data_IF_343221327675
#
_entry.id   IF_343221327675
#
_cell.length_a   1.000
_cell.length_b   1.000
_cell.length_c   1.000
_cell.angle_alpha   90.00
_cell.angle_beta   90.00
_cell.angle_gamma   90.00
#
_symmetry.space_group_name_H-M   'P 1'
#
loop_
_entity.id
_entity.type
_entity.pdbx_description
1 polymer ?
#
# COMPACT_ATOMS: atom_id res chain seq x y z
N UNK A 1 -38.80 -68.35 -32.88
CA UNK A 1 -37.94 -67.68 -33.40
C UNK A 1 -38.14 -67.90 -35.22
N UNK A 2 -39.07 -67.45 -35.74
CA UNK A 2 -40.00 -65.80 -35.37
C UNK A 2 -38.23 -64.54 -35.39
N UNK A 3 -38.96 -63.34 -36.27
CA UNK A 3 -37.92 -63.53 -37.79
C UNK A 3 -37.58 -62.34 -37.83
N UNK A 4 -36.73 -61.93 -39.09
CA UNK A 4 -36.93 -61.01 -40.00
C UNK A 4 -36.39 -59.30 -39.36
N UNK A 5 -35.28 -58.53 -40.33
CA UNK A 5 -35.48 -58.39 -41.72
C UNK A 5 -35.77 -56.54 -41.72
N UNK A 6 -35.02 -56.03 -42.58
CA UNK A 6 -35.39 -54.64 -43.00
C UNK A 6 -34.14 -53.23 -43.20
N UNK A 7 -34.03 -53.05 -44.59
CA UNK A 7 -32.74 -52.38 -44.84
C UNK A 7 -32.90 -50.44 -44.75
N UNK A 8 -31.58 -49.66 -44.44
CA UNK A 8 -32.09 -48.45 -44.56
C UNK A 8 -32.21 -47.21 -45.53
N UNK A 9 -32.66 -46.13 -45.36
CA UNK A 9 -32.98 -45.09 -45.82
C UNK A 9 -31.79 -43.49 -45.21
N UNK A 10 -31.84 -43.33 -46.62
CA UNK A 10 -30.64 -41.67 -46.55
C UNK A 10 -31.54 -40.70 -46.46
N UNK A 11 -30.84 -39.40 -45.43
CA UNK A 11 -30.94 -38.17 -45.61
C UNK A 11 -32.19 -37.57 -46.05
N UNK A 12 -32.52 -36.50 -44.98
CA UNK A 12 -32.38 -35.01 -44.78
C UNK A 12 -33.48 -34.29 -44.09
N UNK A 13 -32.33 -34.12 -43.22
CA UNK A 13 -32.64 -32.99 -42.28
C UNK A 13 -32.27 -31.26 -42.06
N UNK A 14 -33.59 -31.06 -42.15
CA UNK A 14 -33.31 -29.28 -42.11
C UNK A 14 -33.23 -28.79 -40.74
N UNK A 15 -32.27 -28.33 -40.58
CA UNK A 15 -31.66 -27.13 -39.19
C UNK A 15 -32.13 -26.08 -39.10
N UNK A 16 -33.13 -25.92 -37.85
CA UNK A 16 -34.12 -24.72 -37.69
C UNK A 16 -33.19 -24.33 -36.37
N UNK A 17 -32.69 -23.46 -36.39
CA UNK A 17 -31.87 -22.73 -34.99
C UNK A 17 -32.69 -22.53 -34.22
N UNK A 18 -32.84 -22.78 -33.15
CA UNK A 18 -33.41 -22.20 -31.59
C UNK A 18 -32.09 -21.82 -30.50
N UNK A 19 -31.96 -20.26 -30.68
CA UNK A 19 -31.10 -19.43 -29.56
C UNK A 19 -31.93 -19.69 -28.30
N UNK A 20 -31.07 -20.51 -27.69
CA UNK A 20 -31.52 -20.29 -25.56
C UNK A 20 -30.27 -19.71 -24.98
N UNK A 21 -29.44 -18.71 -24.93
CA UNK A 21 -28.71 -18.72 -23.94
C UNK A 21 -29.27 -18.36 -22.64
N UNK A 22 -29.17 -19.79 -21.79
CA UNK A 22 -29.01 -20.39 -20.57
C UNK A 22 -27.85 -20.13 -19.82
N UNK A 23 -27.59 -18.72 -18.78
CA UNK A 23 -26.59 -18.64 -18.01
C UNK A 23 -26.91 -20.37 -17.05
N UNK A 24 -26.29 -21.37 -16.93
CA UNK A 24 -26.54 -21.83 -16.12
C UNK A 24 -25.85 -21.69 -14.54
N UNK A 25 -26.70 -21.57 -13.95
CA UNK A 25 -26.34 -21.15 -12.44
C UNK A 25 -25.88 -22.73 -11.58
N UNK A 26 -24.27 -22.46 -11.66
CA UNK A 26 -22.86 -23.67 -11.12
C UNK A 26 -22.62 -22.95 -9.71
N UNK A 27 -22.92 -23.90 -8.40
CA UNK A 27 -22.42 -22.74 -7.73
C UNK A 27 -20.85 -22.87 -7.47
N UNK A 28 -20.30 -22.04 -5.91
CA UNK A 28 -18.82 -21.50 -5.60
C UNK A 28 -19.43 -21.20 -4.53
N UNK A 29 -17.99 -21.76 -3.17
CA UNK A 29 -18.47 -21.31 -1.88
C UNK A 29 -18.89 -19.95 -1.66
N UNK A 30 -19.67 -20.09 -0.33
CA UNK A 30 -19.96 -18.32 0.67
C UNK A 30 -18.76 -18.22 1.14
N UNK A 31 -17.81 -17.19 0.81
CA UNK A 31 -17.14 -16.26 1.58
C UNK A 31 -17.78 -15.52 1.95
N UNK A 32 -17.75 -15.23 3.77
CA UNK A 32 -19.17 -14.81 4.29
C UNK A 32 -18.55 -12.62 4.24
N UNK A 33 -18.52 -12.25 3.33
CA UNK A 33 -18.57 -10.71 2.95
C UNK A 33 -20.27 -10.31 4.17
N UNK A 34 -20.06 -10.03 5.28
CA UNK A 34 -21.32 -9.65 6.09
C UNK A 34 -21.20 -8.66 5.60
N UNK A 35 -22.50 -8.45 4.32
CA UNK A 35 -23.51 -6.74 4.13
C UNK A 35 -24.05 -6.25 5.49
N UNK A 36 -22.99 -4.94 6.01
CA UNK A 36 -24.40 -4.58 6.53
C UNK A 36 -24.89 -3.38 6.11
N UNK A 37 -26.17 -3.46 6.26
CA UNK A 37 -27.20 -2.32 5.61
C UNK A 37 -26.28 -0.70 5.95
N UNK A 38 -26.11 -0.12 4.53
CA UNK A 38 -25.74 1.36 4.36
C UNK A 38 -27.20 1.92 4.02
N UNK A 39 -27.22 3.36 4.98
CA UNK A 39 -28.18 4.02 3.93
C UNK A 39 -27.90 4.46 2.52
N UNK A 40 -29.71 4.15 2.08
CA UNK A 40 -29.72 3.72 0.63
C UNK A 40 -29.44 5.37 -0.20
N UNK A 41 -28.73 5.33 -0.74
CA UNK A 41 -28.17 6.66 -2.06
C UNK A 41 -29.40 6.28 -2.93
N UNK A 42 -30.08 7.87 -3.64
CA UNK A 42 -31.14 8.02 -4.32
C UNK A 42 -30.98 7.30 -5.37
N UNK A 43 -31.79 6.37 -5.78
CA UNK A 43 -32.05 5.24 -7.69
C UNK A 43 -32.64 6.56 -8.50
N UNK A 44 -31.49 6.48 -9.35
CA UNK A 44 -31.90 7.27 -10.31
C UNK A 44 -32.82 6.36 -11.37
N UNK A 45 -33.77 6.32 -12.02
CA UNK A 45 -34.31 5.72 -12.85
C UNK A 45 -33.70 5.21 -14.39
N UNK A 46 -33.16 4.41 -14.68
CA UNK A 46 -32.29 3.71 -15.63
C UNK A 46 -30.84 3.80 -15.21
N UNK A 47 -30.45 4.39 -14.60
CA UNK A 47 -29.08 4.25 -14.07
C UNK A 47 -28.36 3.60 -13.09
N UNK A 48 -29.12 2.72 -12.44
CA UNK A 48 -28.63 2.01 -11.14
C UNK A 48 -28.38 2.85 -10.08
N UNK A 49 -28.52 2.06 -8.77
CA UNK A 49 -27.91 2.73 -7.53
C UNK A 49 -26.31 3.10 -6.94
N UNK A 50 -26.10 4.13 -6.69
CA UNK A 50 -24.84 4.49 -5.96
C UNK A 50 -24.33 3.70 -4.75
N UNK A 51 -24.06 2.42 -5.43
CA UNK A 51 -23.81 1.63 -3.84
C UNK A 51 -22.55 1.03 -4.36
N UNK A 52 -21.70 0.48 -3.15
CA UNK A 52 -20.95 -0.72 -3.66
C UNK A 52 -21.32 -2.39 -3.72
N UNK A 53 -20.35 -2.61 -4.82
CA UNK A 53 -20.62 -4.51 -4.85
C UNK A 53 -19.43 -5.16 -4.97
N UNK A 54 -18.30 -4.88 -4.11
CA UNK A 54 -17.56 -5.45 -4.04
C UNK A 54 -16.37 -5.86 -5.23
N UNK A 55 -15.40 -6.37 -4.50
CA UNK A 55 -14.41 -7.20 -5.47
C UNK A 55 -14.80 -8.34 -6.60
N UNK A 56 -15.41 -9.08 -5.87
CA UNK A 56 -15.91 -10.03 -6.59
C UNK A 56 -16.63 -9.74 -7.89
N UNK A 57 -17.71 -9.17 -7.79
CA UNK A 57 -18.70 -8.11 -8.50
C UNK A 57 -17.97 -7.57 -9.83
N UNK A 58 -16.64 -6.80 -9.63
CA UNK A 58 -15.54 -6.58 -10.38
C UNK A 58 -15.08 -7.74 -11.33
N UNK A 59 -14.96 -8.79 -10.46
CA UNK A 59 -13.71 -10.37 -10.94
C UNK A 59 -14.66 -10.47 -12.31
N UNK A 60 -15.86 -10.89 -12.58
CA UNK A 60 -17.19 -11.11 -13.20
C UNK A 60 -16.48 -10.44 -14.56
N UNK A 61 -16.35 -9.47 -14.53
CA UNK A 61 -15.55 -9.05 -15.79
C UNK A 61 -14.06 -8.27 -16.25
N UNK A 62 -13.56 -7.80 -15.03
CA UNK A 62 -12.14 -7.86 -14.88
C UNK A 62 -11.15 -8.99 -14.27
N UNK A 63 -11.22 -10.38 -14.85
CA UNK A 63 -10.66 -11.51 -13.85
C UNK A 63 -9.83 -11.11 -13.82
N UNK A 64 -8.75 -11.06 -15.35
CA UNK A 64 -6.89 -10.87 -14.80
C UNK A 64 -7.00 -10.11 -14.18
N UNK A 65 -7.76 -8.91 -14.19
CA UNK A 65 -7.02 -7.48 -13.43
C UNK A 65 -6.82 -7.61 -11.28
N UNK A 66 -8.26 -8.72 -11.51
CA UNK A 66 -8.51 -8.93 -9.81
C UNK A 66 -7.55 -9.96 -9.79
N UNK A 67 -7.67 -11.00 -10.73
CA UNK A 67 -6.26 -12.15 -10.42
C UNK A 67 -5.41 -11.36 -9.72
N UNK A 68 -4.46 -10.52 -11.08
CA UNK A 68 -3.51 -9.76 -10.67
C UNK A 68 -3.65 -8.78 -9.19
N UNK A 69 -4.31 -8.27 -8.55
CA UNK A 69 -5.15 -7.16 -7.40
C UNK A 69 -5.27 -8.44 -6.26
N UNK A 70 -5.21 -9.35 -6.41
CA UNK A 70 -5.51 -10.58 -5.59
C UNK A 70 -4.08 -10.73 -4.76
N UNK A 71 -3.15 -10.84 -5.74
CA UNK A 71 -1.54 -11.02 -5.22
C UNK A 71 -0.93 -9.67 -4.74
N UNK A 72 -1.54 -8.60 -4.50
CA UNK A 72 -1.23 -7.17 -3.82
C UNK A 72 -1.07 -7.29 -2.15
N UNK A 73 -0.94 -6.15 -2.04
CA UNK A 73 -0.77 -6.28 -0.57
C UNK A 73 -2.59 -5.10 0.44
N UNK A 74 -2.80 -4.58 -1.10
CA UNK A 74 -3.65 -3.91 -0.10
C UNK A 74 -5.14 -4.60 0.07
N UNK A 75 -5.67 -5.67 -0.64
CA UNK A 75 -6.45 -6.62 0.13
C UNK A 75 -6.27 -6.87 1.33
N UNK A 76 -5.19 -7.05 1.71
CA UNK A 76 -4.71 -7.74 3.19
C UNK A 76 -4.54 -6.61 4.40
N UNK A 77 -4.61 -5.39 3.92
CA UNK A 77 -4.25 -4.42 4.88
C UNK A 77 -4.86 -4.47 6.29
N UNK A 78 -6.32 -4.78 6.10
CA UNK A 78 -6.83 -4.93 7.46
C UNK A 78 -7.74 -6.96 6.95
N UNK A 79 -7.70 -7.47 7.82
CA UNK A 79 -8.41 -8.71 7.63
C UNK A 79 -8.82 -9.23 9.05
N UNK A 80 -10.57 -9.62 8.91
CA UNK A 80 -11.30 -9.85 9.58
C UNK A 80 -10.80 -11.50 10.17
N UNK A 81 -11.19 -11.18 11.89
CA UNK A 81 -10.76 -13.16 12.00
C UNK A 81 -12.13 -13.50 12.28
N UNK A 82 -12.12 -14.51 11.02
CA UNK A 82 -13.62 -15.27 11.55
C UNK A 82 -13.48 -16.98 12.01
N UNK A 83 -14.28 -17.02 12.43
CA UNK A 83 -14.27 -18.42 13.46
C UNK A 83 -13.53 -19.30 14.22
N UNK A 84 -12.73 -17.39 14.89
CA UNK A 84 -11.23 -17.93 15.31
C UNK A 84 -10.39 -18.38 14.55
N UNK A 85 -10.25 -18.28 13.62
CA UNK A 85 -9.09 -18.65 12.10
C UNK A 85 -8.18 -17.60 11.87
N UNK A 86 -6.97 -17.95 11.44
CA UNK A 86 -6.07 -17.03 11.51
C UNK A 86 -6.38 -16.57 9.77
N UNK A 87 -6.15 -15.53 9.42
CA UNK A 87 -6.31 -14.92 8.23
C UNK A 87 -4.93 -15.35 7.58
N UNK A 88 -5.28 -15.56 6.07
CA UNK A 88 -4.39 -16.61 4.96
C UNK A 88 -4.13 -15.39 4.03
N UNK A 89 -2.76 -15.27 3.77
CA UNK A 89 -2.02 -15.07 2.87
C UNK A 89 -1.36 -15.25 2.29
N UNK A 90 -1.14 -14.86 0.47
CA UNK A 90 -0.69 -15.26 -0.71
C UNK A 90 0.15 -15.69 -0.61
N UNK A 91 1.68 -14.95 0.24
CA UNK A 91 3.10 -15.28 0.23
C UNK A 91 3.84 -15.44 1.58
N UNK A 92 2.91 -15.32 2.65
CA UNK A 92 3.05 -15.45 3.73
C UNK A 92 2.60 -15.79 4.94
N UNK A 93 3.02 -16.31 6.02
CA UNK A 93 2.65 -16.45 7.14
C UNK A 93 2.98 -15.75 8.38
N UNK A 94 1.88 -15.68 9.32
CA UNK A 94 2.01 -15.43 10.67
C UNK A 94 1.96 -16.44 11.80
N UNK A 95 1.71 -17.71 11.12
CA UNK A 95 1.82 -18.51 12.51
C UNK A 95 2.95 -18.79 13.38
N UNK A 96 2.44 -19.19 14.49
CA UNK A 96 3.06 -18.73 16.17
C UNK A 96 3.43 -17.60 16.02
N UNK A 97 3.06 -16.45 15.48
CA UNK A 97 3.34 -14.89 15.80
C UNK A 97 2.41 -14.19 16.88
N UNK A 98 1.20 -14.92 17.33
CA UNK A 98 0.32 -14.53 18.08
C UNK A 98 1.01 -15.19 19.89
N UNK A 99 1.45 -16.07 19.71
CA UNK A 99 1.83 -17.27 20.54
C UNK A 99 3.24 -16.20 21.07
N UNK A 100 3.74 -15.33 20.55
CA UNK A 100 4.93 -14.47 20.74
C UNK A 100 5.11 -13.34 21.25
N UNK A 101 3.11 -12.83 21.55
CA UNK A 101 3.25 -11.69 22.29
C UNK A 101 3.87 -11.63 23.70
N UNK A 102 4.50 -10.32 24.00
CA UNK A 102 5.18 -10.05 25.56
C UNK A 102 4.47 -9.02 25.71
N UNK A 103 4.47 -8.72 27.36
CA UNK A 103 3.87 -7.23 27.66
C UNK A 103 3.30 -6.24 27.41
N UNK A 104 2.13 -7.14 26.31
CA UNK A 104 0.76 -6.37 26.09
C UNK A 104 -0.22 -5.52 27.59
N UNK A 105 -0.36 -4.05 27.09
CA UNK A 105 -0.79 -3.79 27.86
C UNK A 105 -2.86 -3.55 27.60
N UNK A 106 -3.27 -4.34 26.89
CA UNK A 106 -4.68 -3.91 26.86
C UNK A 106 -5.36 -4.11 28.26
N UNK A 107 -6.89 -3.95 28.14
CA UNK A 107 -8.07 -4.24 29.22
C UNK A 107 -8.05 -5.75 29.57
N UNK A 108 -8.36 -6.31 28.40
CA UNK A 108 -8.29 -7.96 28.14
C UNK A 108 -7.04 -8.26 28.33
N UNK A 109 -5.62 -8.05 28.42
CA UNK A 109 -4.65 -8.70 28.44
C UNK A 109 -3.97 -9.55 26.93
N UNK A 110 -3.46 -10.09 26.89
CA UNK A 110 -2.62 -10.34 25.66
C UNK A 110 -3.93 -11.56 25.03
N UNK A 111 -3.90 -11.37 24.00
CA UNK A 111 -4.65 -12.67 23.09
C UNK A 111 -4.01 -13.90 23.26
N UNK A 112 -5.18 -14.94 23.45
CA UNK A 112 -4.30 -15.94 23.57
C UNK A 112 -4.27 -17.10 22.53
N UNK A 113 -5.84 -17.10 21.97
CA UNK A 113 -5.76 -17.30 20.10
C UNK A 113 -6.62 -16.42 19.44
N UNK A 114 -6.84 -16.81 18.58
CA UNK A 114 -7.65 -16.28 17.40
C UNK A 114 -9.20 -16.03 17.74
N UNK A 115 -9.59 -16.73 18.52
CA UNK A 115 -10.84 -16.02 19.21
C UNK A 115 -11.18 -15.20 20.36
N UNK A 116 -9.51 -15.15 20.50
CA UNK A 116 -9.41 -13.32 21.20
C UNK A 116 -9.37 -12.14 20.42
N UNK A 117 -9.52 -12.26 18.95
CA UNK A 117 -8.53 -11.60 18.28
C UNK A 117 -9.96 -11.16 17.18
N UNK A 118 -10.36 -9.70 16.94
CA UNK A 118 -11.13 -9.04 16.18
C UNK A 118 -10.72 -9.06 14.62
N UNK A 119 -9.50 -8.31 14.99
CA UNK A 119 -9.13 -8.08 13.25
C UNK A 119 -7.29 -8.50 13.61
N UNK A 120 -6.74 -8.59 12.05
CA UNK A 120 -5.28 -8.42 11.97
C UNK A 120 -4.89 -7.25 11.08
N UNK A 121 -3.84 -6.69 11.78
CA UNK A 121 -3.51 -5.30 10.38
C UNK A 121 -2.25 -5.91 10.22
N UNK A 122 -2.45 -5.76 8.69
CA UNK A 122 -1.47 -6.37 7.56
C UNK A 122 -0.75 -7.82 7.96
N UNK A 123 -0.07 -8.20 7.59
CA UNK A 123 0.61 -9.74 7.82
C UNK A 123 0.55 -9.96 6.37
N UNK A 124 0.73 -9.28 5.19
CA UNK A 124 1.04 -9.37 4.14
C UNK A 124 2.79 -9.12 3.51
N UNK A 125 3.42 -7.97 3.83
CA UNK A 125 4.91 -7.46 3.43
C UNK A 125 5.61 -7.52 4.74
N UNK A 126 5.24 -7.21 5.49
CA UNK A 126 6.64 -6.37 6.65
C UNK A 126 6.12 -6.36 7.86
N UNK A 127 4.77 -6.53 8.24
CA UNK A 127 4.11 -6.44 9.40
C UNK A 127 3.09 -6.83 9.88
N UNK A 128 2.39 -7.54 10.80
CA UNK A 128 1.12 -7.87 11.61
C UNK A 128 1.66 -7.16 13.06
N UNK A 129 -0.21 -7.13 13.42
CA UNK A 129 -0.30 -6.62 14.59
C UNK A 129 -2.23 -6.73 14.69
N UNK A 130 -2.42 -7.21 15.90
CA UNK A 130 -3.85 -7.55 15.99
C UNK A 130 -4.62 -6.89 16.60
N UNK A 131 -5.92 -7.00 16.84
CA UNK A 131 -6.63 -6.00 17.69
C UNK A 131 -7.16 -7.28 18.85
N UNK A 132 -7.63 -6.97 19.65
CA UNK A 132 -8.94 -7.89 20.86
C UNK A 132 -9.70 -7.64 20.29
N UNK A 133 -10.98 -8.64 21.03
CA UNK A 133 -12.20 -8.96 20.97
C UNK A 133 -12.94 -7.87 20.95
N UNK A 134 -12.55 -6.80 21.37
CA UNK A 134 -13.19 -5.44 21.98
C UNK A 134 -12.95 -4.28 20.24
N UNK A 135 -11.77 -4.80 19.50
CA UNK A 135 -11.62 -3.74 18.47
C UNK A 135 -10.56 -3.19 18.99
N UNK A 136 -9.81 -3.30 20.22
CA UNK A 136 -8.96 -1.87 20.22
C UNK A 136 -7.44 -2.88 20.16
N UNK A 137 -6.55 -2.14 19.17
CA UNK A 137 -5.00 -2.15 18.70
C UNK A 137 -4.12 -2.99 19.94
N UNK A 138 -4.20 -4.20 20.26
CA UNK A 138 -2.39 -4.77 21.00
C UNK A 138 -1.37 -4.32 20.88
N UNK A 139 -1.52 -3.10 21.79
CA UNK A 139 -0.46 -2.13 22.39
C UNK A 139 0.70 -2.98 23.27
N UNK A 140 1.72 -2.57 23.14
CA UNK A 140 2.75 -3.09 24.10
C UNK A 140 4.30 -3.49 23.56
N UNK A 141 5.18 -3.77 24.74
CA UNK A 141 6.71 -3.61 24.65
C UNK A 141 7.09 -4.93 23.07
N UNK A 142 6.37 -6.04 23.04
CA UNK A 142 6.38 -7.10 21.93
C UNK A 142 5.23 -7.59 21.34
N UNK A 143 4.15 -6.46 20.80
CA UNK A 143 3.61 -7.05 20.26
C UNK A 143 2.75 -6.75 18.29
N UNK A 144 4.19 -6.42 18.05
CA UNK A 144 4.27 -6.12 16.64
C UNK A 144 5.10 -7.18 15.90
N UNK A 145 4.58 -8.33 14.94
CA UNK A 145 5.36 -9.15 14.36
C UNK A 145 6.02 -8.52 12.97
N UNK A 146 7.18 -8.75 13.04
CA UNK A 146 7.92 -8.42 11.50
C UNK A 146 8.34 -9.68 10.57
N UNK A 147 7.82 -9.26 9.75
CA UNK A 147 7.94 -10.49 8.62
C UNK A 147 9.15 -11.07 8.17
N UNK A 148 9.97 -9.85 7.83
CA UNK A 148 11.36 -10.38 7.25
C UNK A 148 12.11 -11.07 7.91
N UNK A 149 12.24 -10.69 9.30
CA UNK A 149 13.18 -11.48 10.35
C UNK A 149 12.65 -12.37 11.36
N UNK A 150 11.18 -12.32 11.42
CA UNK A 150 10.23 -12.73 12.54
C UNK A 150 10.85 -12.34 13.99
N UNK A 151 11.55 -11.11 14.22
CA UNK A 151 11.18 -10.62 15.46
C UNK A 151 9.79 -9.63 16.27
N UNK A 152 9.83 -9.51 17.02
CA UNK A 152 8.76 -9.05 17.71
C UNK A 152 9.12 -7.60 18.39
N UNK A 153 8.46 -6.57 17.88
CA UNK A 153 8.81 -5.44 18.52
C UNK A 153 7.48 -4.47 19.47
N UNK A 154 8.45 -3.33 20.01
CA UNK A 154 7.42 -2.73 20.42
C UNK A 154 5.93 -1.47 19.61
N UNK A 155 4.87 -1.40 19.78
CA UNK A 155 3.88 -0.80 19.45
C UNK A 155 3.14 0.02 20.74
N UNK A 156 3.08 1.82 20.54
CA UNK A 156 2.06 2.21 21.54
C UNK A 156 2.71 1.80 22.73
N UNK A 157 3.44 0.90 23.21
CA UNK A 157 3.86 0.37 24.30
C UNK A 157 3.10 0.86 25.69
N UNK A 158 2.61 2.11 25.74
CA UNK A 158 2.34 2.70 27.33
C UNK A 158 0.89 3.19 27.06
N UNK A 159 0.41 2.91 25.89
CA UNK A 159 -1.14 3.38 25.51
C UNK A 159 -2.25 1.95 25.82
N UNK A 160 -2.95 1.94 26.71
CA UNK A 160 -3.84 0.85 27.07
C UNK A 160 -5.16 1.40 26.32
N UNK A 161 -5.82 0.27 25.40
CA UNK A 161 -6.87 0.71 24.91
C UNK A 161 -6.74 1.72 23.29
N UNK A 162 -5.59 1.45 22.92
CA UNK A 162 -5.83 1.81 21.24
C UNK A 162 -6.84 1.64 20.61
N UNK A 163 -7.33 2.71 20.30
CA UNK A 163 -8.76 2.99 19.17
C UNK A 163 -8.03 2.24 17.61
N UNK A 164 -8.73 2.11 17.09
CA UNK A 164 -8.57 2.19 16.01
C UNK A 164 -9.06 3.13 14.80
N UNK A 165 -8.28 3.59 14.37
CA UNK A 165 -8.62 4.76 13.42
C UNK A 165 -8.57 4.97 12.29
N UNK A 166 -7.55 3.96 11.79
CA UNK A 166 -6.83 4.32 10.73
C UNK A 166 -7.34 3.50 9.31
N UNK A 167 -8.82 3.63 9.36
CA UNK A 167 -9.79 2.89 8.89
C UNK A 167 -9.64 3.79 7.34
N UNK A 168 -9.20 5.34 6.87
CA UNK A 168 -9.09 6.22 5.81
C UNK A 168 -8.63 5.15 5.31
N UNK A 169 -7.51 4.73 5.60
CA UNK A 169 -6.31 4.48 4.67
C UNK A 169 -5.88 2.87 4.20
N UNK A 170 -6.92 1.85 5.56
CA UNK A 170 -6.74 0.64 5.60
C UNK A 170 -7.76 -0.43 5.46
N UNK A 171 -8.52 0.61 4.98
CA UNK A 171 -10.56 -0.17 4.62
C UNK A 171 -11.09 0.42 3.32
N UNK A 172 -12.21 -0.23 2.82
CA UNK A 172 -12.78 0.41 1.75
C UNK A 172 -14.26 0.70 2.25
N UNK A 173 -14.19 2.31 2.21
CA UNK A 173 -15.35 2.64 2.00
C UNK A 173 -15.54 3.46 3.89
N UNK A 174 -14.58 3.87 4.44
CA UNK A 174 -14.26 3.85 5.48
C UNK A 174 -15.02 5.27 5.73
N UNK A 175 -15.62 5.49 7.21
CA UNK A 175 -16.57 6.62 7.31
C UNK A 175 -15.76 6.26 8.90
N UNK A 176 -15.52 7.77 9.23
CA UNK A 176 -15.20 7.97 10.66
C UNK A 176 -16.52 7.76 11.75
N UNK A 177 -16.25 7.87 13.00
CA UNK A 177 -17.25 7.80 13.91
C UNK A 177 -17.19 9.26 14.10
N UNK A 178 -18.64 9.63 14.20
CA UNK A 178 -19.07 11.25 14.90
C UNK A 178 -20.51 11.17 15.26
N UNK A 179 -20.67 11.72 15.93
CA UNK A 179 -21.85 11.45 16.99
C UNK A 179 -23.00 11.74 16.33
N UNK A 180 -23.31 12.69 15.40
CA UNK A 180 -24.06 13.38 14.45
C UNK A 180 -24.30 12.56 13.13
N UNK A 181 -23.02 12.18 12.27
CA UNK A 181 -23.00 11.57 11.49
C UNK A 181 -23.16 10.11 10.90
N UNK A 182 -22.39 9.38 12.14
CA UNK A 182 -22.11 8.16 12.06
C UNK A 182 -21.72 7.92 13.16
N UNK A 183 -22.79 7.28 14.21
CA UNK A 183 -22.53 7.02 15.56
C UNK A 183 -22.16 5.79 15.84
N UNK A 184 -22.34 4.83 14.73
CA UNK A 184 -22.04 3.55 14.38
C UNK A 184 -20.66 3.28 14.51
N UNK A 185 -20.36 2.12 15.14
CA UNK A 185 -19.00 1.54 15.11
C UNK A 185 -19.15 0.07 14.64
N UNK A 186 -18.16 -0.43 13.73
CA UNK A 186 -17.92 -1.48 12.66
C UNK A 186 -18.33 -3.00 14.12
N UNK A 187 -18.89 -3.71 13.55
CA UNK A 187 -19.21 -4.88 14.85
C UNK A 187 -19.67 -4.48 15.84
N UNK A 188 -19.96 -3.26 16.06
CA UNK A 188 -20.83 -2.53 17.21
C UNK A 188 -19.29 -2.67 18.29
N UNK A 189 -17.79 -2.70 17.77
CA UNK A 189 -16.49 -2.68 18.10
C UNK A 189 -16.16 -1.46 18.94
N UNK A 190 -16.14 -1.57 20.37
CA UNK A 190 -15.82 0.19 21.04
C UNK A 190 -14.90 0.60 21.03
N UNK A 191 -13.92 -0.24 20.24
CA UNK A 191 -12.31 -0.27 20.34
C UNK A 191 -12.19 0.78 18.86
N UNK A 192 -13.23 0.66 17.75
CA UNK A 192 -13.49 0.81 16.10
C UNK A 192 -13.83 2.25 16.07
N UNK A 193 -13.12 3.02 15.54
CA UNK A 193 -13.36 4.49 15.33
C UNK A 193 -14.06 4.96 13.89
N UNK A 194 -15.16 3.97 14.12
CA UNK A 194 -15.92 4.20 12.23
C UNK A 194 -16.48 3.15 12.00
N UNK A 195 -16.65 3.10 10.56
CA UNK A 195 -17.41 1.89 10.14
C UNK A 195 -17.23 1.68 8.81
N UNK A 196 -17.15 0.75 7.88
CA UNK A 196 -16.52 0.29 6.68
C UNK A 196 -17.41 -0.42 6.07
N UNK A 197 -17.13 -0.25 4.39
CA UNK A 197 -18.01 -1.49 3.48
C UNK A 197 -16.68 -2.84 3.74
N UNK A 198 -16.07 -3.18 3.47
CA UNK A 198 -14.85 -4.18 3.40
C UNK A 198 -13.32 -3.88 3.73
N UNK A 199 -12.97 -4.88 4.65
CA UNK A 199 -11.77 -4.84 4.97
C UNK A 199 -10.81 -4.67 3.92
N UNK A 200 -9.67 -4.07 3.89
CA UNK A 200 -8.36 -3.95 3.18
C UNK A 200 -9.24 -2.63 1.91
N UNK A 201 -8.14 -2.50 1.37
CA UNK A 201 -8.17 -1.68 0.18
C UNK A 201 -8.22 -2.21 -1.06
N UNK A 202 -9.58 -2.59 -0.83
CA UNK A 202 -10.06 -3.26 -2.29
C UNK A 202 -10.59 -1.80 -3.58
N UNK A 203 -10.95 -2.60 -4.74
CA UNK A 203 -11.34 -2.22 -5.73
C UNK A 203 -12.02 -0.69 -5.75
N UNK A 204 -12.92 -0.55 -5.30
CA UNK A 204 -13.94 0.56 -5.05
C UNK A 204 -13.36 1.64 -4.02
N UNK A 205 -12.20 1.19 -3.28
CA UNK A 205 -11.43 2.44 -2.40
C UNK A 205 -11.09 3.08 -3.74
N UNK A 206 -9.69 2.61 -5.16
CA UNK A 206 -9.72 3.37 -5.84
C UNK A 206 -10.83 3.79 -6.64
N UNK A 207 -11.50 3.09 -7.19
CA UNK A 207 -12.42 3.65 -7.55
C UNK A 207 -13.97 3.75 -7.77
N UNK A 208 -14.23 3.90 -6.53
CA UNK A 208 -15.45 4.63 -6.09
C UNK A 208 -16.63 3.42 -6.38
N UNK A 209 -17.82 3.68 -6.09
CA UNK A 209 -19.21 3.30 -6.14
C UNK A 209 -19.25 2.45 -7.20
N UNK A 210 -18.94 1.13 -7.32
CA UNK A 210 -19.46 0.66 -9.20
C UNK A 210 -20.91 0.19 -9.79
N UNK A 211 -21.37 0.08 -8.43
CA UNK A 211 -22.75 0.05 -8.71
C UNK A 211 -23.95 0.38 -9.98
N UNK A 212 -23.35 1.76 -10.78
CA UNK A 212 -23.66 2.11 -11.46
C UNK A 212 -23.15 1.40 -12.95
N UNK A 213 -21.72 1.18 -12.62
CA UNK A 213 -20.71 0.93 -13.63
C UNK A 213 -21.19 -0.25 -13.91
N UNK A 214 -21.41 -1.73 -12.89
CA UNK A 214 -21.65 -2.76 -13.16
C UNK A 214 -23.13 -2.69 -13.89
N UNK A 215 -23.92 -1.74 -14.00
CA UNK A 215 -25.02 -1.96 -14.59
C UNK A 215 -25.23 -1.60 -15.87
N UNK A 216 -24.46 -0.19 -16.20
CA UNK A 216 -24.36 -0.15 -17.49
C UNK A 216 -23.22 -0.06 -18.31
N UNK A 217 -22.17 -0.84 -17.76
CA UNK A 217 -20.95 -0.98 -18.77
C UNK A 217 -20.18 0.15 -19.02
N UNK A 218 -20.27 1.09 -18.37
CA UNK A 218 -20.19 2.65 -19.46
C UNK A 218 -18.65 2.76 -18.04
N UNK A 219 -17.80 3.15 -18.87
CA UNK A 219 -16.64 3.59 -18.34
C UNK A 219 -16.83 5.13 -18.06
N UNK A 220 -17.57 5.97 -17.75
CA UNK A 220 -17.78 7.17 -17.48
C UNK A 220 -18.80 7.03 -16.14
N UNK A 221 -19.01 5.62 -15.77
CA UNK A 221 -19.74 5.76 -14.51
C UNK A 221 -18.63 4.65 -13.80
N UNK A 222 -17.35 4.72 -13.77
CA UNK A 222 -16.50 4.43 -12.82
C UNK A 222 -15.05 5.32 -13.05
N UNK A 223 -14.29 5.74 -11.89
CA UNK A 223 -13.31 6.63 -11.83
C UNK A 223 -12.41 5.77 -11.93
N UNK A 224 -11.56 6.68 -13.17
CA UNK A 224 -10.31 5.66 -13.56
C UNK A 224 -9.46 5.95 -12.86
N UNK A 225 -9.02 7.01 -12.52
CA UNK A 225 -8.32 8.34 -12.13
C UNK A 225 -8.34 9.12 -10.89
N UNK A 226 -8.33 8.13 -9.64
CA UNK A 226 -8.80 9.41 -8.37
C UNK A 226 -8.16 10.53 -8.21
N UNK A 227 -8.82 11.74 -8.09
CA UNK A 227 -7.65 12.78 -7.67
C UNK A 227 -8.34 13.22 -6.21
N UNK A 228 -7.50 13.84 -5.45
CA UNK A 228 -7.28 13.73 -4.24
C UNK A 228 -8.65 14.40 -3.23
N UNK A 229 -9.66 14.11 -2.73
CA UNK A 229 -10.53 14.57 -1.97
C UNK A 229 -10.53 15.22 -0.92
N UNK A 230 -11.13 16.60 -1.45
CA UNK A 230 -10.91 17.59 -0.78
C UNK A 230 -11.47 17.74 1.42
N UNK A 231 -10.97 18.84 1.41
CA UNK A 231 -11.52 18.96 3.21
C UNK A 231 -13.05 18.94 3.07
N UNK A 232 -13.55 19.86 2.22
CA UNK A 232 -15.13 20.18 2.24
C UNK A 232 -15.70 18.52 1.77
N UNK A 233 -15.30 17.97 0.83
CA UNK A 233 -15.98 16.38 0.59
C UNK A 233 -15.82 15.54 1.92
N UNK A 234 -14.84 15.52 2.51
CA UNK A 234 -14.59 15.01 3.82
C UNK A 234 -15.08 15.33 5.02
N UNK A 235 -15.62 16.38 5.14
CA UNK A 235 -16.36 16.75 6.27
C UNK A 235 -17.68 16.88 5.50
N UNK A 236 -18.36 16.63 4.67
CA UNK A 236 -19.87 16.75 4.28
C UNK A 236 -20.49 15.62 4.44
N UNK A 237 -22.06 15.82 4.86
CA UNK A 237 -22.50 14.60 5.67
C UNK A 237 -22.24 13.28 5.17
N UNK A 238 -21.56 12.98 4.02
CA UNK A 238 -21.88 11.45 3.74
C UNK A 238 -20.54 11.30 3.85
N UNK A 239 -19.44 11.78 5.08
CA UNK A 239 -18.19 11.52 5.11
C UNK A 239 -17.39 11.31 4.35
N UNK A 240 -17.32 11.55 2.42
CA UNK A 240 -16.89 11.11 1.52
C UNK A 240 -17.18 9.50 1.00
N UNK A 241 -18.43 9.16 1.86
CA UNK A 241 -18.14 7.45 1.68
C UNK A 241 -19.02 6.87 0.17
N UNK A 242 -17.51 6.28 -0.91
CA UNK A 242 -17.88 6.03 -1.44
C UNK A 242 -17.31 6.26 -2.47
N UNK A 243 -16.83 7.55 -2.40
CA UNK A 243 -15.63 8.38 -3.16
C UNK A 243 -14.15 7.82 -3.21
N UNK A 244 -13.90 8.25 -4.54
CA UNK A 244 -12.73 7.61 -5.06
C UNK A 244 -11.48 7.96 -4.17
N UNK A 245 -10.40 7.40 -3.44
CA UNK A 245 -9.28 7.45 -2.41
C UNK A 245 -8.17 7.82 -3.75
N UNK A 246 -7.34 8.88 -3.83
CA UNK A 246 -6.17 9.02 -4.47
C UNK A 246 -5.06 8.62 -3.60
N UNK A 247 -4.38 7.92 -4.68
CA UNK A 247 -2.92 7.52 -3.87
C UNK A 247 -1.92 8.15 -2.65
N UNK A 248 -1.92 9.12 -2.58
CA UNK A 248 -1.60 10.59 -1.74
C UNK A 248 -2.11 10.87 -1.18
N UNK A 249 -3.31 10.45 -0.28
CA UNK A 249 -3.87 10.44 0.38
C UNK A 249 -3.75 9.53 1.86
N UNK A 250 -3.25 8.42 1.24
CA UNK A 250 -2.92 6.98 2.28
C UNK A 250 -1.56 7.11 1.97
N UNK A 251 -0.63 7.36 1.23
CA UNK A 251 1.10 7.06 0.88
C UNK A 251 1.73 8.30 1.56
N UNK A 252 1.22 8.92 2.52
CA UNK A 252 1.74 10.76 3.15
C UNK A 252 1.68 10.16 4.69
N UNK A 253 3.03 10.43 5.35
CA UNK A 253 2.47 10.45 6.86
C UNK A 253 2.30 11.82 7.29
N UNK A 254 3.41 13.00 7.08
CA UNK A 254 2.98 14.26 7.38
C UNK A 254 2.10 14.87 6.72
N UNK A 255 1.64 14.83 5.68
CA UNK A 255 0.14 15.05 4.77
C UNK A 255 -1.30 14.04 5.40
N UNK A 256 -0.76 13.18 6.41
CA UNK A 256 -2.33 12.45 6.86
C UNK A 256 -3.27 13.01 7.19
N UNK A 257 -4.42 13.20 6.57
CA UNK A 257 -5.30 14.12 7.18
C UNK A 257 -6.75 12.55 7.17
N UNK A 258 -7.10 12.84 8.50
CA UNK A 258 -8.12 12.39 8.92
C UNK A 258 -9.18 13.13 9.92
N UNK A 259 -10.04 12.53 10.04
CA UNK A 259 -11.29 13.09 11.27
C UNK A 259 -10.40 13.58 12.28
N UNK A 260 -9.92 12.92 13.07
CA UNK A 260 -9.16 13.72 14.74
C UNK A 260 -8.04 14.86 14.41
N UNK A 261 -7.61 14.81 13.16
CA UNK A 261 -7.29 16.26 12.74
C UNK A 261 -7.94 17.48 11.97
N UNK A 262 -9.77 17.19 12.13
CA UNK A 262 -10.47 17.78 11.18
C UNK A 262 -9.45 18.05 9.34
N UNK A 263 -9.48 16.64 9.11
CA UNK A 263 -8.69 17.17 7.57
C UNK A 263 -7.73 17.76 7.42
N UNK A 264 -6.94 18.74 8.17
CA UNK A 264 -5.06 19.86 8.42
C UNK A 264 -4.68 18.77 8.58
N UNK A 265 -3.75 18.49 7.26
CA UNK A 265 -2.51 17.98 8.02
C UNK A 265 -1.36 18.44 8.59
N UNK A 266 -0.49 17.59 9.22
CA UNK A 266 0.61 18.77 9.87
C UNK A 266 1.69 19.52 8.60
N UNK A 267 1.59 18.79 7.48
CA UNK A 267 1.79 19.82 6.64
C UNK A 267 1.22 20.86 6.13
N UNK A 268 0.12 20.80 6.22
CA UNK A 268 -1.01 22.06 6.00
C UNK A 268 -0.51 22.84 6.84
N UNK A 269 -0.32 22.44 8.11
CA UNK A 269 -0.37 23.53 9.26
C UNK A 269 0.87 24.48 8.99
N UNK A 270 2.02 23.91 8.71
CA UNK A 270 3.16 24.65 8.39
C UNK A 270 3.03 25.10 7.01
N UNK A 271 2.15 25.12 6.27
CA UNK A 271 2.12 26.08 5.46
C UNK A 271 1.70 25.20 3.76
N UNK A 272 1.90 23.91 4.32
CA UNK A 272 1.63 23.60 2.32
C UNK A 272 0.27 23.06 1.44
N UNK A 273 0.10 24.16 0.95
CA UNK A 273 -1.03 24.35 -0.02
C UNK A 273 -2.05 22.85 -0.52
N UNK A 274 -0.81 21.61 -0.47
CA UNK A 274 -0.83 20.48 -1.01
C UNK A 274 -2.05 19.13 0.06
N UNK A 275 -2.03 17.88 -0.71
CA UNK A 275 -2.11 16.81 -0.30
C UNK A 275 -0.79 16.20 -0.29
N UNK A 276 -0.39 15.30 0.68
CA UNK A 276 1.30 15.06 0.96
C UNK A 276 1.45 15.89 2.33
N UNK A 277 2.95 15.79 2.04
CA UNK A 277 3.82 16.34 2.83
C UNK A 277 5.55 16.16 2.96
N UNK A 278 6.40 16.60 4.13
CA UNK A 278 7.46 16.80 4.44
C UNK A 278 7.91 15.13 4.64
N UNK A 279 8.94 14.18 4.16
CA UNK A 279 9.47 13.19 4.90
C UNK A 279 9.95 13.01 6.31
N UNK A 280 9.04 12.43 6.78
CA UNK A 280 9.08 11.75 7.78
C UNK A 280 9.98 11.38 7.82
N UNK A 281 11.14 11.19 9.29
CA UNK A 281 12.29 10.25 9.99
C UNK A 281 12.29 10.43 11.25
N UNK A 282 12.94 9.33 11.60
CA UNK A 282 13.24 8.58 12.88
C UNK A 282 14.30 8.03 12.86
N UNK A 283 15.29 7.33 14.15
CA UNK A 283 16.63 7.29 14.31
C UNK A 283 17.35 6.68 13.17
N UNK A 284 17.82 7.77 12.69
CA UNK A 284 18.33 7.96 11.21
C UNK A 284 18.11 7.38 9.96
N UNK A 285 16.69 7.13 9.74
CA UNK A 285 15.75 6.46 8.46
C UNK A 285 14.33 7.24 8.94
N UNK A 286 14.09 7.31 7.05
CA UNK A 286 12.68 7.97 6.50
C UNK A 286 11.72 6.71 7.19
N UNK A 287 10.79 7.01 7.78
CA UNK A 287 9.40 6.65 8.47
C UNK A 287 8.61 5.89 7.61
N UNK A 288 8.14 4.92 7.92
CA UNK A 288 7.17 4.08 7.40
C UNK A 288 7.16 3.60 5.64
N UNK A 289 5.70 2.85 4.93
CA UNK A 289 5.98 2.62 3.27
C UNK A 289 5.40 3.25 3.25
N UNK A 290 5.30 4.92 3.33
CA UNK A 290 4.30 5.71 2.73
C UNK A 290 5.39 6.58 2.07
N UNK A 291 5.50 6.80 0.72
CA UNK A 291 6.56 7.50 -0.31
C UNK A 291 6.10 8.35 -0.96
N UNK A 292 4.78 8.69 -0.55
CA UNK A 292 4.74 9.76 -1.72
C UNK A 292 5.07 11.23 -1.64
N UNK A 293 5.18 11.41 -0.07
CA UNK A 293 6.26 12.27 0.57
C UNK A 293 7.29 12.48 -0.32
N UNK A 294 8.26 11.68 -0.02
CA UNK A 294 9.32 11.43 -1.03
C UNK A 294 9.55 11.95 -2.30
N UNK A 295 8.31 11.46 -3.49
CA UNK A 295 8.05 11.90 -4.37
C UNK A 295 8.09 13.65 -4.83
N UNK A 296 7.04 14.09 -3.61
CA UNK A 296 6.70 15.56 -3.46
C UNK A 296 7.93 16.03 -3.24
N UNK A 297 8.85 16.05 -2.70
CA UNK A 297 10.40 16.04 -2.42
C UNK A 297 9.90 17.65 -1.43
N UNK A 298 9.40 17.54 -0.75
CA UNK A 298 9.49 19.26 0.15
C UNK A 298 10.09 19.25 0.91
N UNK A 299 10.82 20.56 0.99
CA UNK A 299 12.16 21.13 1.55
C UNK A 299 11.07 21.16 3.12
N UNK A 300 12.05 20.79 4.26
CA UNK A 300 11.23 20.73 5.60
C UNK A 300 11.62 22.20 5.91
N UNK A 301 12.78 22.67 5.80
CA UNK A 301 13.10 24.20 6.42
C UNK A 301 11.87 25.48 5.14
N UNK A 302 11.68 24.98 4.32
CA UNK A 302 10.59 25.78 3.66
C UNK A 302 9.14 25.62 3.39
N UNK A 303 8.65 24.97 4.09
CA UNK A 303 7.31 23.77 3.95
C UNK A 303 6.44 24.55 2.66
N UNK A 304 5.91 25.83 3.12
CA UNK A 304 5.36 26.55 2.43
C UNK A 304 5.58 26.90 0.98
N UNK A 305 7.01 27.28 0.40
CA UNK A 305 7.23 26.76 -1.36
C UNK A 305 6.85 25.52 -1.73
N UNK A 306 6.32 24.55 -0.84
CA UNK A 306 5.83 23.56 -1.52
C UNK A 306 6.85 22.33 -2.30
N UNK A 307 6.19 21.68 -3.30
CA UNK A 307 7.40 20.88 -3.60
C UNK A 307 8.74 21.39 -4.56
N UNK A 308 9.95 20.78 -4.04
CA UNK A 308 11.04 21.10 -5.27
C UNK A 308 11.43 20.23 -5.80
N UNK A 309 10.49 19.42 -6.12
CA UNK A 309 10.30 18.21 -7.62
C UNK A 309 11.50 18.55 -8.31
N UNK A 310 12.23 18.37 -9.27
CA UNK A 310 12.17 18.26 -10.46
C UNK A 310 11.61 18.70 -11.75
N UNK A 311 11.90 19.99 -12.12
CA UNK A 311 10.89 20.49 -13.44
C UNK A 311 10.55 19.36 -14.41
N UNK A 312 11.28 19.05 -14.57
CA UNK A 312 11.49 17.61 -15.86
C UNK A 312 9.80 16.74 -14.80
N UNK A 313 9.60 16.49 -13.89
CA UNK A 313 8.72 15.69 -13.14
C UNK A 313 7.49 15.95 -13.16
N UNK A 314 7.36 17.54 -12.52
CA UNK A 314 6.70 18.88 -12.99
C UNK A 314 5.90 18.61 -14.11
N UNK A 315 6.71 18.50 -15.45
CA UNK A 315 6.21 18.92 -16.95
C UNK A 315 5.83 17.58 -17.50
N UNK A 316 6.40 16.48 -17.26
CA UNK A 316 6.13 14.95 -17.11
C UNK A 316 4.58 14.79 -16.55
N UNK A 317 4.01 15.63 -15.57
CA UNK A 317 2.92 15.20 -14.94
C UNK A 317 3.39 14.01 -14.19
N UNK A 318 4.46 13.56 -13.83
CA UNK A 318 5.04 11.94 -13.42
C UNK A 318 4.14 11.55 -11.60
N UNK A 319 3.36 10.57 -11.94
CA UNK A 319 2.67 9.69 -10.57
C UNK A 319 3.25 8.48 -10.48
N UNK A 320 2.85 8.10 -9.58
CA UNK A 320 2.91 6.85 -8.88
C UNK A 320 3.28 5.88 -9.95
N UNK A 321 1.96 6.03 -10.96
CA UNK A 321 1.30 5.13 -11.52
C UNK A 321 2.18 5.26 -13.12
N UNK A 322 3.28 6.08 -13.51
CA UNK A 322 4.50 5.59 -14.57
C UNK A 322 5.41 4.46 -14.01
N UNK A 323 5.57 4.48 -12.85
CA UNK A 323 6.50 2.82 -12.44
C UNK A 323 5.82 2.09 -12.14
N UNK A 324 4.62 1.81 -11.26
CA UNK A 324 3.82 0.97 -11.08
C UNK A 324 3.17 0.88 -11.31
N UNK A 325 2.26 -0.63 -11.78
CA UNK A 325 1.23 -1.07 -11.91
C UNK A 325 0.34 -1.06 -10.48
N UNK A 326 -0.80 -0.66 -10.34
CA UNK A 326 -1.54 -0.79 -8.86
C UNK A 326 -2.13 -1.76 -8.56
N UNK A 327 -2.30 -2.74 -10.21
CA UNK A 327 -2.86 -3.94 -9.74
C UNK A 327 -2.00 -5.07 -9.72
N UNK A 328 -0.72 -4.94 -9.95
CA UNK A 328 0.23 -5.45 -9.54
C UNK A 328 1.05 -5.72 -8.30
N UNK A 329 1.53 -6.80 -7.71
CA UNK A 329 2.51 -7.15 -6.80
C UNK A 329 3.93 -6.23 -6.75
N UNK A 330 4.52 -5.50 -5.94
CA UNK A 330 5.77 -5.08 -6.45
C UNK A 330 6.97 -5.67 -5.39
N UNK A 331 6.52 -6.28 -4.06
CA UNK A 331 7.33 -6.95 -3.05
C UNK A 331 7.30 -8.04 -3.34
N UNK A 332 6.90 -8.87 -4.07
CA UNK A 332 7.24 -10.41 -4.05
C UNK A 332 7.59 -10.60 -5.57
N UNK A 333 9.04 -11.21 -6.34
CA UNK A 333 9.10 -11.38 -7.48
C UNK A 333 8.79 -12.59 -7.86
N UNK A 334 8.43 -12.52 -9.35
CA UNK A 334 9.12 -13.84 -10.24
C UNK A 334 9.56 -15.16 -9.40
N UNK A 335 8.10 -15.78 -9.55
CA UNK A 335 8.46 -17.28 -9.10
C UNK A 335 9.01 -17.38 -7.36
N UNK A 336 8.08 -16.53 -6.89
CA UNK A 336 7.79 -16.72 -5.11
C UNK A 336 6.78 -17.58 -4.95
N UNK A 337 6.83 -18.91 -3.66
CA UNK A 337 5.66 -19.51 -3.63
C UNK A 337 4.67 -18.88 -3.63
N UNK A 338 3.27 -19.72 -3.98
CA UNK A 338 2.01 -18.65 -4.17
C UNK A 338 1.67 -17.25 -5.37
N UNK A 339 3.13 -17.12 -5.68
CA UNK A 339 2.50 -16.46 -7.26
C UNK A 339 2.36 -17.43 -8.46
N UNK A 340 1.10 -16.44 -8.81
CA UNK A 340 0.88 -17.12 -10.31
C UNK A 340 0.29 -15.88 -11.03
N UNK A 341 1.24 -16.33 -12.42
CA UNK A 341 1.19 -15.52 -13.44
C UNK A 341 1.95 -13.92 -13.10
N UNK A 342 1.48 -13.09 -14.16
CA UNK A 342 2.15 -11.60 -13.94
C UNK A 342 3.33 -11.06 -14.15
N UNK A 343 3.44 -10.33 -14.76
CA UNK A 343 4.77 -9.45 -15.16
C UNK A 343 5.15 -8.67 -13.58
N UNK A 344 6.28 -8.03 -13.68
CA UNK A 344 6.72 -7.02 -12.65
C UNK A 344 5.31 -6.02 -12.50
N UNK A 345 5.21 -5.80 -10.77
CA UNK A 345 4.57 -4.36 -10.09
C UNK A 345 5.10 -3.39 -10.77
N UNK A 346 6.05 -3.27 -10.73
CA UNK A 346 6.96 -2.01 -11.11
C UNK A 346 8.43 -1.88 -11.96
N UNK A 347 8.25 -0.56 -13.03
CA UNK A 347 9.34 -0.77 -13.59
C UNK A 347 10.38 -0.10 -13.34
N UNK A 348 11.62 -0.84 -12.70
CA UNK A 348 12.86 -0.54 -12.03
C UNK A 348 13.87 -1.15 -12.55
N UNK A 349 14.09 -1.24 -14.13
CA UNK A 349 15.64 -1.71 -14.61
C UNK A 349 16.01 -0.54 -15.63
N UNK A 350 16.93 -0.83 -15.36
CA UNK A 350 17.96 0.18 -16.15
C UNK A 350 17.38 0.61 -17.32
N UNK A 351 17.05 0.15 -18.24
CA UNK A 351 16.52 0.06 -19.47
C UNK A 351 15.04 0.88 -19.31
N UNK A 352 14.18 1.10 -17.89
CA UNK A 352 13.25 1.51 -17.78
C UNK A 352 13.69 2.86 -17.18
N UNK A 353 14.64 3.69 -16.73
CA UNK A 353 14.79 5.08 -16.34
C UNK A 353 15.44 5.40 -17.11
N UNK A 354 16.18 4.75 -18.65
CA UNK A 354 16.67 5.21 -19.92
C UNK A 354 15.85 5.65 -20.70
N UNK A 355 14.65 4.83 -20.42
CA UNK A 355 13.48 5.87 -21.86
C UNK A 355 13.43 7.51 -21.53
N UNK A 356 13.67 7.74 -20.19
CA UNK A 356 13.50 9.47 -20.05
C UNK A 356 15.37 9.65 -19.97
N UNK A 357 15.64 9.23 -19.36
CA UNK A 357 17.46 9.25 -19.28
C UNK A 357 18.19 8.47 -19.95
N UNK A 358 18.14 8.58 -21.33
CA UNK A 358 19.01 7.69 -22.59
C UNK A 358 20.32 8.43 -22.56
N UNK A 359 20.64 9.57 -22.29
CA UNK A 359 22.21 10.06 -21.99
C UNK A 359 23.09 9.41 -20.54
N UNK A 360 22.31 9.20 -19.41
CA UNK A 360 22.87 8.43 -18.31
C UNK A 360 23.14 6.60 -18.58
N UNK A 361 23.67 6.53 -19.89
CA UNK A 361 24.29 4.84 -19.99
C UNK A 361 25.09 4.21 -18.62
N UNK A 362 24.86 3.20 -18.30
CA UNK A 362 25.58 2.53 -17.49
C UNK A 362 27.16 2.34 -17.51
N UNK A 363 26.89 2.19 -18.97
CA UNK A 363 28.54 2.24 -19.45
C UNK A 363 29.15 3.08 -20.08
N UNK A 364 28.24 4.35 -19.67
CA UNK A 364 29.48 5.55 -19.37
C UNK A 364 29.67 6.43 -18.00
N UNK A 365 29.16 5.11 -16.93
CA UNK A 365 30.20 5.39 -15.61
C UNK A 365 31.36 5.16 -15.34
N UNK A 366 31.69 6.62 -15.30
CA UNK A 366 32.93 5.91 -14.45
C UNK A 366 33.42 4.82 -13.68
N UNK A 367 32.72 4.05 -13.39
CA UNK A 367 32.62 2.75 -12.68
C UNK A 367 32.74 1.57 -13.38
N UNK A 368 33.28 1.00 -14.20
CA UNK A 368 33.24 -0.27 -15.04
C UNK A 368 32.98 -1.13 -14.07
N UNK A 369 33.55 -1.28 -12.77
CA UNK A 369 33.32 -2.32 -11.40
C UNK A 369 31.36 -2.03 -11.23
N UNK A 370 30.87 -1.34 -11.25
CA UNK A 370 29.84 -0.93 -10.58
C UNK A 370 28.81 -0.87 -11.93
N UNK A 371 29.52 -1.53 -13.26
CA UNK A 371 28.39 -1.86 -14.12
C UNK A 371 27.18 -3.01 -13.84
N UNK A 372 27.35 -3.78 -13.33
CA UNK A 372 26.55 -4.74 -12.78
C UNK A 372 25.21 -3.91 -11.89
N UNK A 373 25.53 -2.89 -11.46
CA UNK A 373 24.63 -2.31 -10.48
C UNK A 373 23.37 -1.54 -11.48
N UNK A 374 22.16 -1.20 -11.08
CA UNK A 374 20.67 -0.82 -11.22
C UNK A 374 20.81 0.44 -10.72
N UNK A 375 20.33 1.31 -11.70
CA UNK A 375 20.29 2.43 -11.02
C UNK A 375 19.58 3.30 -9.80
N UNK A 376 18.31 1.99 -9.20
CA UNK A 376 17.67 2.29 -7.94
C UNK A 376 18.46 1.71 -7.16
N UNK A 377 19.61 1.00 -6.91
CA UNK A 377 20.81 0.55 -6.28
C UNK A 377 21.43 2.21 -5.40
N UNK A 378 22.14 3.25 -6.06
CA UNK A 378 22.52 4.13 -6.25
C UNK A 378 21.40 5.53 -5.75
N UNK A 379 19.97 5.45 -6.55
CA UNK A 379 19.17 6.59 -6.56
C UNK A 379 18.22 5.68 -6.10
N UNK A 380 17.54 4.89 -5.36
CA UNK A 380 16.41 4.28 -4.64
C UNK A 380 17.22 3.08 -3.22
N UNK A 381 18.07 3.88 -2.63
CA UNK A 381 18.77 2.63 -1.55
C UNK A 381 17.51 2.41 -0.40
N UNK A 382 17.62 1.46 -0.08
CA UNK A 382 17.54 1.40 1.45
C UNK A 382 17.22 2.36 2.57
N UNK A 383 16.36 2.98 2.68
CA UNK A 383 16.96 4.51 3.71
C UNK A 383 15.14 4.60 4.15
N UNK A 384 14.56 3.78 4.11
CA UNK A 384 13.05 3.77 4.27
C UNK A 384 12.65 2.80 5.75
N UNK A 385 12.25 2.80 6.39
CA UNK A 385 12.09 2.09 8.06
C UNK A 385 10.45 1.73 7.64
N UNK A 386 9.95 0.39 7.55
CA UNK A 386 8.35 0.01 7.86
C UNK A 386 8.34 -0.81 9.04
N UNK A 387 9.25 -2.02 9.19
CA UNK A 387 8.90 -2.54 10.59
C UNK A 387 10.73 -3.10 10.54
N UNK A 388 11.94 -3.10 10.53
CA UNK A 388 13.14 -3.95 10.17
C UNK A 388 14.20 -2.35 9.54
N UNK A 389 15.03 -2.76 10.72
CA UNK A 389 16.43 -2.49 10.20
C UNK A 389 17.66 -2.42 10.64
N UNK A 390 18.26 -2.61 9.87
CA UNK A 390 20.11 -3.25 10.13
C UNK A 390 21.17 -2.17 10.25
N UNK A 391 22.02 -2.24 10.25
CA UNK A 391 23.44 -1.59 10.16
C UNK A 391 24.20 -2.43 9.09
N UNK A 392 24.51 -1.45 8.42
CA UNK A 392 26.21 -2.07 7.65
C UNK A 392 26.79 -3.23 8.67
N UNK A 393 27.87 -3.46 7.77
CA UNK A 393 28.78 -4.24 8.41
C UNK A 393 30.25 -4.16 8.73
N UNK A 394 30.01 -2.56 8.45
CA UNK A 394 32.33 -2.27 8.16
C UNK A 394 31.92 -1.04 9.06
N UNK A 395 33.71 -0.55 8.49
CA UNK A 395 34.54 0.18 9.95
C UNK A 395 33.27 1.81 9.95
N UNK A 396 32.05 1.79 9.19
CA UNK A 396 31.52 2.68 9.25
C UNK A 396 30.02 1.99 8.89
N UNK A 397 29.03 1.59 9.81
CA UNK A 397 27.98 1.61 9.84
C UNK A 397 27.08 2.49 9.62
N UNK A 398 26.32 2.00 8.42
CA UNK A 398 25.00 3.22 8.22
C UNK A 398 23.91 2.08 8.65
N UNK A 399 22.59 3.10 8.86
CA UNK A 399 21.33 2.36 9.01
C UNK A 399 20.93 1.48 7.40
N UNK A 400 20.54 0.56 7.38
CA UNK A 400 19.54 0.45 6.25
C UNK A 400 18.30 -0.15 6.73
N UNK A 401 17.63 0.43 5.88
CA UNK A 401 15.76 0.09 6.14
C UNK A 401 15.55 -1.13 5.08
N UNK A 402 14.04 -1.40 5.67
CA UNK A 402 13.71 -2.57 4.66
C UNK A 402 12.94 -2.44 3.64
N UNK A 403 12.55 -0.50 3.02
CA UNK A 403 12.50 -0.57 2.11
C UNK A 403 12.92 0.70 1.45
N UNK A 404 13.35 0.80 -0.26
CA UNK A 404 13.49 1.39 -1.16
C UNK A 404 13.16 3.12 -1.13
N UNK A 405 14.06 4.03 -1.10
CA UNK A 405 13.25 5.16 -0.84
C UNK A 405 12.81 5.72 -2.23
N UNK A 406 12.45 6.67 -2.60
CA UNK A 406 11.47 7.39 -3.79
C UNK A 406 12.73 8.90 -3.61
N UNK A 407 13.08 9.05 -2.96
CA UNK A 407 14.43 9.98 -3.32
C UNK A 407 15.41 9.60 -4.67
N UNK A 408 15.59 10.15 -5.32
CA UNK A 408 15.68 9.75 -7.00
C UNK A 408 17.38 10.57 -6.89
N UNK A 409 17.56 12.19 -5.86
CA UNK A 409 18.20 13.11 -6.33
C UNK A 409 19.56 12.52 -6.09
N UNK A 410 20.67 12.28 -5.53
CA UNK A 410 21.92 12.41 -5.46
C UNK A 410 22.74 13.46 -4.89
N UNK A 411 23.32 13.95 -3.48
CA UNK A 411 23.51 15.89 -3.96
C UNK A 411 24.99 15.18 -2.92
N UNK A 412 26.45 15.41 -3.50
CA UNK A 412 27.46 14.53 -3.01
C UNK A 412 28.40 16.25 -2.47
N UNK A 413 27.69 17.41 -2.39
CA UNK A 413 27.77 18.73 -2.17
C UNK A 413 27.74 18.75 -0.66
N UNK A 414 26.75 18.00 -0.11
CA UNK A 414 26.16 17.92 1.18
C UNK A 414 26.55 17.06 1.95
N UNK A 415 27.07 17.00 3.35
CA UNK A 415 27.92 15.98 4.41
C UNK A 415 27.05 15.25 4.95
N UNK A 416 26.91 14.20 5.48
CA UNK A 416 26.21 13.22 5.69
C UNK A 416 24.98 13.48 6.83
N UNK A 417 25.79 13.97 8.20
CA UNK A 417 24.98 14.68 8.74
C UNK A 417 23.78 15.77 8.23
N UNK A 418 23.51 16.25 7.11
CA UNK A 418 22.90 17.23 6.26
C UNK A 418 21.52 16.24 5.27
N UNK A 419 21.64 14.98 5.96
CA UNK A 419 20.68 14.30 5.20
C UNK A 419 19.56 14.12 5.74
N UNK A 420 19.44 14.72 7.30
CA UNK A 420 18.41 14.80 8.30
C UNK A 420 18.27 16.32 9.08
N UNK A 421 17.33 16.69 8.98
CA UNK A 421 16.63 18.17 10.02
C UNK A 421 17.52 17.75 11.14
N UNK A 422 18.04 18.74 12.09
CA UNK A 422 18.67 18.46 13.12
C UNK A 422 18.52 17.91 14.33
N UNK A 423 16.63 18.08 14.33
CA UNK A 423 15.80 17.09 15.23
C UNK A 423 15.83 15.90 14.96
N UNK A 424 16.18 15.84 13.83
CA UNK A 424 16.35 14.27 13.39
C UNK A 424 14.58 13.89 12.49
N UNK A 425 13.74 14.69 12.84
CA UNK A 425 12.22 14.61 12.10
C UNK A 425 11.85 14.77 10.61
N UNK A 426 12.63 15.22 10.12
CA UNK A 426 12.76 14.74 8.55
C UNK A 426 13.77 14.81 8.11
N UNK A 427 13.40 14.21 6.58
CA UNK A 427 14.86 13.76 5.76
C UNK A 427 14.75 15.14 4.82
N UNK A 428 15.87 15.46 4.05
CA UNK A 428 15.80 16.14 3.05
C UNK A 428 15.58 15.55 1.75
N UNK A 429 14.76 16.24 0.34
CA UNK A 429 14.72 15.52 -0.14
C UNK A 429 15.70 14.80 -1.39
N UNK A 430 17.23 14.78 -0.70
CA UNK A 430 18.19 14.12 -1.69
C UNK A 430 19.40 13.13 -0.64
N UNK A 431 19.58 12.11 -1.39
CA UNK A 431 20.33 11.27 -1.08
C UNK A 431 22.14 11.82 -1.11
N UNK A 432 22.99 12.16 0.85
CA UNK A 432 23.82 11.95 0.67
C UNK A 432 25.09 10.77 0.57
N UNK A 433 26.37 10.76 0.59
CA UNK A 433 27.25 10.00 0.17
C UNK A 433 26.87 8.25 1.02
N UNK A 434 26.54 8.68 2.62
CA UNK A 434 26.13 8.08 3.41
C UNK A 434 24.88 7.22 2.82
N UNK A 435 24.06 7.32 2.33
CA UNK A 435 22.58 6.60 1.93
C UNK A 435 23.45 5.99 0.41
N UNK A 436 23.54 6.73 -0.50
CA UNK A 436 23.76 6.09 -2.06
C UNK A 436 24.91 5.30 -2.03
N UNK A 437 26.27 5.26 -1.42
CA UNK A 437 27.47 4.61 -1.83
C UNK A 437 27.73 3.28 -0.37
N UNK A 438 27.58 4.24 0.76
CA UNK A 438 27.90 3.34 1.96
C UNK A 438 27.38 2.21 2.54
N UNK A 439 25.93 1.92 1.91
CA UNK A 439 25.44 0.51 1.99
C UNK A 439 26.30 -1.02 1.35
N UNK A 440 27.48 -0.54 0.82
CA UNK A 440 28.16 -1.29 0.03
C UNK A 440 29.65 -0.72 0.35
N UNK A 441 30.22 0.33 -0.14
CA UNK A 441 31.14 1.25 0.57
C UNK A 441 31.35 1.28 2.19
N UNK A 442 30.65 0.23 2.74
CA UNK A 442 30.94 0.41 4.37
C UNK A 442 32.77 0.57 5.22
N UNK A 443 33.68 0.46 4.23
CA UNK A 443 35.07 0.58 4.74
C UNK A 443 35.48 -1.04 4.95
N UNK A 444 34.65 -2.32 4.46
CA UNK A 444 35.14 -3.44 4.45
C UNK A 444 36.23 -4.31 3.32
N UNK A 445 35.61 -2.83 2.65
CA UNK A 445 36.08 -4.08 1.13
C UNK A 445 37.27 -3.40 0.95
N UNK A 446 38.48 -4.06 0.47
CA UNK A 446 39.70 -3.78 -0.12
C UNK A 446 39.46 -2.75 -1.09
N UNK A 447 38.36 -2.21 -1.95
CA UNK A 447 38.63 -1.15 -2.94
C UNK A 447 37.70 -0.13 -2.28
N UNK A 448 37.45 0.03 -1.02
CA UNK A 448 37.27 0.72 -0.40
C UNK A 448 38.27 1.69 0.56
N UNK A 449 39.01 2.24 -0.60
CA UNK A 449 40.75 2.35 -0.43
C UNK A 449 40.15 4.01 0.09
N UNK A 450 41.62 3.39 1.03
CA UNK A 450 41.71 4.99 1.95
C UNK A 450 42.65 6.05 1.55
N UNK A 451 41.72 6.39 0.25
CA UNK A 451 42.48 7.62 -0.35
C UNK A 451 41.89 9.29 0.68
N UNK A 452 41.93 9.61 1.38
CA UNK A 452 41.37 10.55 2.26
C UNK A 452 42.02 12.21 1.96
N UNK A 453 42.75 11.82 0.07
CA UNK A 453 43.20 12.91 -0.38
C UNK A 453 43.92 13.11 -2.05
N UNK A 454 42.22 12.65 -2.04
CA UNK A 454 41.26 13.12 -3.27
C UNK A 454 40.61 14.15 -2.99
N UNK A 455 41.17 15.60 -3.38
CA UNK A 455 40.45 17.00 -3.32
C UNK A 455 40.18 17.03 -4.62
N UNK A 456 39.89 15.36 -5.67
CA UNK A 456 39.57 15.99 -6.77
C UNK A 456 38.34 15.02 -7.79
N UNK A 457 37.46 14.41 -6.98
CA UNK A 457 36.58 13.75 -7.18
C UNK A 457 35.72 14.85 -7.46
N UNK A 458 35.61 15.49 -8.74
CA UNK A 458 34.52 16.67 -9.09
C UNK A 458 33.39 15.71 -9.69
N UNK A 459 32.55 15.39 -8.62
CA UNK A 459 31.35 15.14 -8.62
C UNK A 459 30.00 16.04 -9.62
N UNK A 460 30.82 16.25 -11.04
CA UNK A 460 29.87 16.89 -11.99
C UNK A 460 28.78 15.54 -12.93
#
# INVERSE_FOLDING_TARGET
MTPRLGAPLSLLAAFLLLFSLGCSTGGGGDDPTLSVAVSRQPTIPGQGTRVFVSAEACQNCHGAIYADFRQTGHPYKLNKVVNGQMPTYPYSSIAGALERITGAVNSLGAPQSYADVSYVIGGFGWKARWMDRNGFIVTGTGVQYNLDDGSMSAYNAAQVDKKYDCGECHTTGWRPFDAALNPNRQDNLPGMEGTFHSTGVQCEACHGLGGIHVATMNKADIVRKATPRTKAELEAADQAYGRAIACSECHTRDGERNHANGYVSPANAAGFAGVGGRIMAAGGLIQHHEQFDELLAIDPDNTAAGSTRMASFQTAKFTCTACHDQHKVTIYKPGTPGRVGGGPGVKSSNADCMTCHPNNDPAQSKHPAMAHLNCIDCHMPKMVKSATSRKSGGAVPVNIGDIKTHIFRINLSKTDASQFTADGKFAYPYLTAQFACHQCHDGTRAHDRTDRNESGFDFH
#
